data_IF_868944820495
#
_entry.id   IF_868944820495
#
_cell.length_a   1.000
_cell.length_b   1.000
_cell.length_c   1.000
_cell.angle_alpha   90.00
_cell.angle_beta   90.00
_cell.angle_gamma   90.00
#
_symmetry.space_group_name_H-M   'P 1'
#
loop_
_entity.id
_entity.type
_entity.pdbx_description
1 polymer ?
#
# COMPACT_ATOMS: atom_id res chain seq x y z
N UNK A 1 -4.88 15.81 2.51
CA UNK A 1 -4.28 14.72 3.61
C UNK A 1 -5.11 14.36 4.80
N UNK A 2 -5.65 15.29 5.09
CA UNK A 2 -6.82 15.10 6.65
C UNK A 2 -7.86 13.56 6.24
N UNK A 3 -8.80 13.76 5.37
CA UNK A 3 -9.45 12.76 5.22
C UNK A 3 -8.56 11.23 5.31
N UNK A 4 -7.30 11.28 3.92
CA UNK A 4 -6.85 10.07 3.58
C UNK A 4 -5.93 9.46 5.04
N UNK A 5 -5.78 10.45 6.15
CA UNK A 5 -5.14 9.91 7.47
C UNK A 5 -6.03 9.69 8.34
N UNK A 6 -7.71 9.86 8.56
CA UNK A 6 -8.52 9.56 9.10
C UNK A 6 -8.96 8.15 8.34
N UNK A 7 -8.89 7.94 7.40
CA UNK A 7 -9.35 6.34 6.80
C UNK A 7 -8.60 5.59 7.07
N UNK A 8 -7.03 5.94 7.37
CA UNK A 8 -5.95 4.98 6.76
C UNK A 8 -5.65 4.42 8.35
N UNK A 9 -6.07 5.72 9.61
CA UNK A 9 -6.22 5.16 10.95
C UNK A 9 -7.38 4.36 11.45
N UNK A 10 -8.17 4.58 10.69
CA UNK A 10 -9.34 3.65 10.96
C UNK A 10 -9.32 1.90 10.45
N UNK A 11 -8.46 1.80 9.15
CA UNK A 11 -8.13 1.11 8.40
C UNK A 11 -7.59 0.19 9.28
N UNK A 12 -6.32 0.67 9.76
CA UNK A 12 -5.41 0.18 10.65
C UNK A 12 -6.47 -0.30 11.92
N UNK A 13 -6.68 0.41 12.97
CA UNK A 13 -7.76 0.24 13.76
C UNK A 13 -8.02 -1.30 13.76
N UNK A 14 -9.00 -1.14 12.76
CA UNK A 14 -9.72 -2.38 12.45
C UNK A 14 -9.22 -3.61 12.19
N UNK A 15 -7.94 -3.15 11.64
CA UNK A 15 -6.94 -4.78 11.15
C UNK A 15 -6.43 -4.90 12.61
N UNK A 16 -6.13 -4.30 13.45
CA UNK A 16 -5.18 -4.30 14.47
C UNK A 16 -6.17 -5.24 15.62
N UNK A 17 -7.57 -4.73 15.59
CA UNK A 17 -8.25 -5.33 16.53
C UNK A 17 -8.01 -7.39 15.94
N UNK A 18 -8.94 -7.25 14.82
CA UNK A 18 -8.69 -8.94 14.62
C UNK A 18 -7.11 -9.73 14.61
N UNK A 19 -5.93 -8.65 14.40
CA UNK A 19 -4.94 -9.32 14.66
C UNK A 19 -4.30 -9.57 15.87
N UNK A 20 -5.21 -8.59 17.08
CA UNK A 20 -4.92 -9.07 18.42
C UNK A 20 -5.56 -10.68 18.64
N UNK A 21 -6.58 -11.18 18.17
CA UNK A 21 -7.17 -12.32 18.13
C UNK A 21 -6.48 -13.17 17.18
N UNK A 22 -5.32 -12.91 16.52
CA UNK A 22 -5.23 -13.56 15.74
C UNK A 22 -5.02 -14.39 14.35
N UNK A 23 -5.82 -12.89 14.09
CA UNK A 23 -6.91 -13.68 12.97
C UNK A 23 -6.44 -12.38 11.33
N UNK A 24 -5.53 -13.60 10.39
CA UNK A 24 -5.29 -13.01 8.97
C UNK A 24 -6.66 -12.56 7.81
N UNK A 25 -6.88 -11.98 7.73
CA UNK A 25 -8.28 -11.45 6.99
C UNK A 25 -7.70 -12.14 5.59
N UNK A 26 -6.66 -11.86 4.59
CA UNK A 26 -5.91 -12.32 3.49
C UNK A 26 -6.68 -12.55 2.31
N UNK A 27 -7.38 -11.25 2.50
CA UNK A 27 -8.41 -10.72 1.33
C UNK A 27 -8.45 -9.09 1.12
N UNK A 28 -7.97 -8.92 2.16
CA UNK A 28 -7.97 -6.95 2.03
C UNK A 28 -7.64 -5.95 0.85
N UNK A 29 -8.40 -5.37 0.82
CA UNK A 29 -8.95 -4.42 -0.70
C UNK A 29 -10.09 -3.31 -0.31
N UNK A 30 -10.13 -2.65 -0.92
CA UNK A 30 -10.79 -1.46 -1.08
C UNK A 30 -12.42 -1.55 -0.15
N UNK A 31 -12.53 -2.42 -1.00
CA UNK A 31 -14.45 -3.45 -1.19
C UNK A 31 -14.32 -3.83 -0.05
N UNK A 32 -13.52 -3.96 0.96
CA UNK A 32 -13.82 -4.76 2.23
C UNK A 32 -14.04 -3.34 3.21
N UNK A 33 -13.76 -2.38 2.99
CA UNK A 33 -13.96 -1.43 4.08
C UNK A 33 -15.37 0.12 3.75
N UNK A 34 -16.12 -0.86 4.76
CA UNK A 34 -17.28 -0.29 4.09
C UNK A 34 -17.59 0.84 5.34
N UNK A 35 -18.02 2.37 4.36
CA UNK A 35 -18.07 3.64 5.68
C UNK A 35 -19.69 3.23 6.05
N UNK A 36 -19.84 3.56 7.10
CA UNK A 36 -21.37 3.38 7.71
C UNK A 36 -21.20 4.71 8.40
N UNK A 37 -22.09 5.47 8.74
CA UNK A 37 -21.99 7.22 9.16
C UNK A 37 -20.82 7.75 9.60
N UNK A 38 -19.88 7.99 8.57
CA UNK A 38 -18.41 8.84 8.72
C UNK A 38 -17.61 7.61 9.56
N UNK A 39 -17.67 5.99 9.63
CA UNK A 39 -16.53 5.20 9.89
C UNK A 39 -16.43 4.26 9.02
N UNK A 40 -15.30 3.68 9.08
CA UNK A 40 -14.79 2.30 8.02
C UNK A 40 -15.29 1.23 8.94
N UNK A 41 -15.65 0.52 8.26
CA UNK A 41 -16.25 -0.80 9.38
C UNK A 41 -15.35 -2.28 8.17
N UNK A 42 -14.51 -2.73 8.31
CA UNK A 42 -14.08 -4.07 7.82
C UNK A 42 -15.42 -5.13 8.05
N UNK A 43 -15.16 -5.71 6.90
CA UNK A 43 -16.39 -6.88 6.06
C UNK A 43 -15.55 -7.93 5.02
N UNK A 44 -16.38 -9.10 5.36
CA UNK A 44 -15.99 -10.08 4.35
C UNK A 44 -14.97 -10.69 4.89
N UNK A 45 -15.05 -11.46 5.93
CA UNK A 45 -14.36 -12.39 6.93
C UNK A 45 -14.42 -13.82 6.09
N UNK A 46 -14.69 -13.95 4.72
CA UNK A 46 -14.99 -14.97 3.98
C UNK A 46 -14.18 -15.96 3.69
N UNK A 47 -13.25 -15.78 4.29
CA UNK A 47 -11.67 -16.42 3.53
C UNK A 47 -10.71 -16.11 4.98
N UNK A 48 -10.88 -15.42 6.06
CA UNK A 48 -10.17 -15.26 7.16
C UNK A 48 -9.99 -16.05 8.31
N UNK A 49 -8.63 -16.41 8.57
CA UNK A 49 -8.47 -17.26 9.72
C UNK A 49 -7.66 -17.19 10.25
N UNK A 50 -7.99 -18.22 11.42
CA UNK A 50 -7.32 -17.68 13.00
C UNK A 50 -5.68 -18.75 13.12
N UNK A 51 -4.99 -18.16 13.39
CA UNK A 51 -3.34 -18.59 13.51
C UNK A 51 -3.24 -19.37 14.86
N UNK A 52 -2.82 -20.79 14.83
CA UNK A 52 -3.21 -21.52 15.83
C UNK A 52 -2.05 -20.97 16.92
N UNK A 53 -2.46 -21.56 18.56
CA UNK A 53 -1.24 -21.27 18.88
C UNK A 53 0.14 -22.05 18.92
N UNK A 54 1.05 -21.49 18.61
CA UNK A 54 2.35 -21.92 18.52
C UNK A 54 2.81 -22.02 17.34
N UNK A 55 2.11 -21.95 16.32
CA UNK A 55 2.95 -21.23 14.70
C UNK A 55 2.63 -19.85 14.38
N UNK A 56 3.24 -19.48 13.60
CA UNK A 56 2.87 -17.74 12.70
C UNK A 56 2.20 -18.27 11.62
N UNK A 57 1.60 -19.40 11.25
CA UNK A 57 1.31 -19.71 9.70
C UNK A 57 -0.36 -20.07 10.21
N UNK A 58 -1.38 -20.34 8.64
CA UNK A 58 -2.21 -20.43 8.71
C UNK A 58 -2.47 -20.81 6.78
N UNK A 59 -3.14 -21.55 6.35
CA UNK A 59 -3.34 -22.13 5.40
C UNK A 59 -4.53 -21.57 4.59
N UNK A 60 -4.54 -21.29 3.38
CA UNK A 60 -5.99 -21.00 2.24
C UNK A 60 -6.23 -21.14 1.18
N UNK A 61 -7.46 -21.39 0.23
CA UNK A 61 -7.78 -21.54 -0.97
C UNK A 61 -8.41 -20.38 -1.50
N UNK A 62 -7.47 -19.57 -2.61
CA UNK A 62 -7.98 -18.21 -3.03
C UNK A 62 -9.10 -18.45 -4.07
N UNK A 63 -9.90 -17.79 -4.65
CA UNK A 63 -10.94 -17.20 -5.64
C UNK A 63 -9.79 -16.04 -6.64
N UNK A 64 -9.19 -16.10 -7.72
CA UNK A 64 -8.50 -15.21 -8.48
C UNK A 64 -8.97 -13.85 -8.50
N UNK A 65 -9.33 -13.16 -7.28
CA UNK A 65 -10.17 -11.74 -7.49
C UNK A 65 -8.83 -11.04 -7.13
N UNK A 66 -8.83 -9.41 -7.97
CA UNK A 66 -7.64 -9.04 -7.94
C UNK A 66 -6.50 -9.30 -7.32
N UNK A 67 -5.56 -9.54 -8.16
CA UNK A 67 -3.95 -9.51 -7.80
C UNK A 67 -3.43 -8.60 -7.05
N UNK A 68 -3.85 -7.45 -7.48
CA UNK A 68 -3.56 -5.73 -7.20
C UNK A 68 -2.83 -5.55 -5.66
N UNK A 69 -3.47 -6.83 -4.56
CA UNK A 69 -3.82 -6.53 -3.22
C UNK A 69 -2.56 -8.06 -2.59
N UNK A 70 -2.53 -8.80 -3.51
CA UNK A 70 -2.15 -10.40 -3.37
C UNK A 70 -0.36 -9.98 -2.87
N UNK A 71 0.14 -10.59 -1.55
CA UNK A 71 1.41 -10.20 -0.80
C UNK A 71 2.66 -11.64 -2.09
N UNK A 72 3.71 -11.16 -1.98
CA UNK A 72 4.42 -12.03 -2.91
C UNK A 72 4.72 -13.72 -1.95
N UNK A 73 4.16 -13.49 -0.31
CA UNK A 73 4.61 -14.98 0.05
C UNK A 73 2.77 -15.86 -0.38
N UNK A 74 1.89 -15.02 -0.23
CA UNK A 74 0.67 -15.79 -0.95
C UNK A 74 0.75 -16.16 -2.10
N UNK A 75 1.55 -15.95 -3.02
CA UNK A 75 2.23 -16.26 -4.32
C UNK A 75 2.98 -17.74 -4.27
N UNK A 76 4.50 -17.53 -3.79
CA UNK A 76 5.56 -18.17 -3.58
C UNK A 76 4.97 -19.57 -2.83
N UNK A 77 3.86 -19.56 -2.39
CA UNK A 77 3.88 -21.55 -1.59
C UNK A 77 2.24 -22.23 -2.88
N UNK A 78 2.96 -21.76 -3.89
CA UNK A 78 2.21 -22.55 -5.59
C UNK A 78 3.24 -23.28 -5.87
N UNK A 79 4.17 -24.08 -5.23
CA UNK A 79 4.52 -25.27 -4.69
C UNK A 79 4.26 -25.83 -6.52
N UNK A 80 5.57 -25.97 -7.07
CA UNK A 80 5.77 -26.82 -8.33
C UNK A 80 4.68 -27.66 -8.94
N UNK A 81 4.09 -26.71 -9.74
CA UNK A 81 3.56 -27.54 -11.47
C UNK A 81 2.37 -28.16 -11.37
N UNK A 82 1.34 -27.73 -10.51
CA UNK A 82 -0.19 -28.73 -10.41
C UNK A 82 -1.13 -27.80 -10.23
N UNK A 83 -2.02 -27.36 -10.89
CA UNK A 83 -3.78 -27.39 -10.22
C UNK A 83 -3.35 -25.43 -9.77
N UNK A 84 -4.15 -24.53 -10.45
CA UNK A 84 -4.50 -23.25 -10.34
C UNK A 84 -5.92 -24.07 -10.00
N UNK A 85 -5.80 -24.07 -8.65
CA UNK A 85 -7.54 -24.21 -7.59
C UNK A 85 -7.42 -24.71 -6.45
N UNK A 86 -6.49 -25.22 -5.60
CA UNK A 86 -6.06 -25.45 -4.19
C UNK A 86 -4.96 -25.29 -4.09
N UNK A 87 -4.36 -23.98 -3.80
CA UNK A 87 -3.34 -23.61 -3.36
C UNK A 87 -3.59 -23.47 -1.56
N UNK A 88 -2.30 -24.02 -1.09
CA UNK A 88 -2.80 -24.28 0.53
C UNK A 88 -1.46 -23.16 1.06
N UNK A 89 -2.26 -21.54 1.10
CA UNK A 89 -1.99 -20.66 1.01
C UNK A 89 -0.77 -20.24 2.48
N UNK A 90 0.40 -20.47 2.93
CA UNK A 90 1.04 -19.19 3.84
C UNK A 90 0.64 -18.04 4.41
N UNK A 91 0.00 -17.62 5.08
CA UNK A 91 -0.11 -16.10 5.27
C UNK A 91 -0.47 -15.90 6.48
N UNK A 92 0.85 -15.14 6.94
CA UNK A 92 0.21 -14.49 8.29
C UNK A 92 0.38 -12.96 8.33
N UNK A 93 -0.16 -12.33 9.18
CA UNK A 93 -0.75 -11.04 9.60
C UNK A 93 0.23 -10.01 8.76
N UNK A 94 1.73 -10.24 8.21
CA UNK A 94 2.67 -9.62 7.98
C UNK A 94 1.82 -9.58 6.22
N UNK A 95 1.09 -10.16 5.91
CA UNK A 95 0.35 -10.18 4.38
C UNK A 95 -0.74 -9.34 4.57
N UNK A 96 -1.87 -8.95 5.20
CA UNK A 96 -2.51 -8.24 5.35
C UNK A 96 -1.78 -7.07 5.12
N UNK A 97 -1.20 -6.48 5.78
CA UNK A 97 0.00 -5.11 5.85
C UNK A 97 0.60 -4.66 4.59
N UNK A 98 0.99 -6.09 3.69
CA UNK A 98 1.22 -5.70 2.33
C UNK A 98 0.04 -5.32 1.59
N UNK A 99 -0.83 -5.47 1.42
CA UNK A 99 -2.20 -5.40 1.19
C UNK A 99 -3.01 -3.89 1.66
N UNK A 100 -2.71 -3.60 2.87
CA UNK A 100 -2.71 -2.42 3.71
C UNK A 100 -1.86 -1.37 2.63
N UNK A 101 -0.63 -1.72 2.20
CA UNK A 101 0.51 -0.92 1.91
C UNK A 101 -0.27 -0.83 0.25
N UNK A 102 -0.38 -1.63 -0.57
CA UNK A 102 -1.63 -1.66 -1.94
C UNK A 102 -2.56 -0.55 -1.73
N UNK A 103 -3.59 -0.57 -0.42
CA UNK A 103 -4.42 -0.01 -0.57
C UNK A 103 -4.74 1.98 -0.54
N UNK A 104 -2.98 1.79 0.43
CA UNK A 104 -3.01 3.36 0.74
C UNK A 104 -1.87 4.15 -0.29
N UNK A 105 -1.26 2.77 -0.82
CA UNK A 105 -0.69 3.66 -2.64
C UNK A 105 -2.20 3.98 -3.57
N UNK A 106 -2.97 3.11 -3.55
CA UNK A 106 -4.01 3.42 -4.04
C UNK A 106 -4.91 4.55 -3.81
N UNK A 107 -4.66 5.12 -2.05
CA UNK A 107 -5.71 6.16 -1.72
C UNK A 107 -4.86 7.51 -2.08
N UNK A 108 -3.21 7.44 -2.48
CA UNK A 108 -2.48 8.47 -2.66
C UNK A 108 -2.25 9.04 -4.10
N UNK A 109 -2.50 7.66 -4.96
CA UNK A 109 -1.92 7.86 -6.15
C UNK A 109 -3.36 7.64 -7.15
N UNK A 110 -4.53 6.56 -6.97
CA UNK A 110 -5.37 6.96 -7.30
C UNK A 110 -5.78 5.51 -8.14
N UNK A 111 -4.12 5.22 -8.17
CA UNK A 111 -4.25 3.42 -9.36
C UNK A 111 -3.81 2.48 -8.09
N UNK A 112 -3.52 1.35 -8.68
CA UNK A 112 -2.50 0.44 -7.29
C UNK A 112 -1.14 0.44 -7.79
N UNK A 113 -0.15 -0.28 -6.97
CA UNK A 113 1.31 -0.35 -7.50
C UNK A 113 1.72 -0.67 -9.04
N UNK A 114 0.87 -2.06 -9.18
CA UNK A 114 0.81 -2.30 -10.67
C UNK A 114 -0.34 -2.48 -11.53
N UNK A 115 -0.85 -1.41 -11.31
CA UNK A 115 -2.34 -0.95 -12.27
C UNK A 115 -2.07 -1.15 -13.83
N UNK A 116 -1.00 -0.78 -14.37
CA UNK A 116 -0.53 -1.10 -15.33
C UNK A 116 -0.22 -2.11 -16.11
N UNK A 117 0.10 -2.78 -14.94
CA UNK A 117 0.34 -4.38 -15.71
C UNK A 117 -1.09 -5.42 -16.27
N UNK A 118 -0.86 -6.41 -17.32
CA UNK A 118 -1.43 -7.44 -17.66
C UNK A 118 -1.65 -8.41 -15.65
N UNK A 119 -2.49 -9.25 -15.97
CA UNK A 119 -2.57 -10.26 -14.82
C UNK A 119 -1.37 -10.95 -14.62
N UNK A 120 -0.79 -11.51 -16.17
CA UNK A 120 0.45 -12.17 -16.19
C UNK A 120 1.83 -11.17 -15.57
N UNK A 121 2.08 -10.07 -15.71
CA UNK A 121 2.86 -8.86 -15.67
C UNK A 121 2.64 -8.37 -14.07
N UNK A 122 1.28 -8.47 -13.46
CA UNK A 122 1.38 -8.19 -11.91
C UNK A 122 2.22 -9.28 -11.17
N UNK A 123 1.68 -10.71 -11.47
CA UNK A 123 2.16 -11.92 -10.75
C UNK A 123 3.57 -12.29 -10.70
N UNK A 124 4.06 -11.78 -12.25
CA UNK A 124 6.03 -11.89 -12.69
C UNK A 124 6.23 -10.65 -11.25
N UNK A 125 5.97 -9.46 -11.81
CA UNK A 125 6.37 -8.50 -10.29
C UNK A 125 6.43 -8.26 -9.42
N UNK A 126 4.56 -9.37 -8.52
CA UNK A 126 4.85 -9.36 -7.09
C UNK A 126 6.19 -10.40 -6.95
N UNK A 127 6.07 -11.67 -7.76
CA UNK A 127 7.37 -12.78 -7.39
C UNK A 127 8.83 -12.15 -7.38
N UNK A 128 8.76 -11.44 -8.66
CA UNK A 128 10.44 -10.74 -8.59
C UNK A 128 10.95 -9.85 -7.13
N UNK A 129 11.84 -10.47 -6.36
CA UNK A 129 11.99 -9.53 -5.31
C UNK A 129 13.04 -8.22 -5.56
N UNK A 130 13.40 -8.40 -6.86
CA UNK A 130 14.60 -7.19 -7.72
C UNK A 130 13.19 -6.05 -8.41
N UNK A 131 12.12 -6.39 -8.52
CA UNK A 131 11.41 -5.45 -8.99
C UNK A 131 11.13 -4.12 -7.80
N UNK A 132 11.17 -3.35 -8.40
CA UNK A 132 11.19 -1.41 -7.94
C UNK A 132 9.69 -1.13 -8.12
N UNK A 133 8.75 -1.03 -7.21
CA UNK A 133 8.01 -0.26 -7.40
C UNK A 133 8.59 1.50 -7.28
N UNK A 134 7.33 2.74 -8.28
CA UNK A 134 7.60 3.48 -8.01
C UNK A 134 7.05 4.35 -7.38
N UNK A 135 7.36 5.35 -6.56
CA UNK A 135 7.31 6.60 -5.66
C UNK A 135 7.23 7.55 -6.16
N UNK A 136 6.16 8.07 -7.35
CA UNK A 136 6.74 9.73 -7.49
C UNK A 136 6.05 10.61 -6.58
N UNK A 137 6.87 11.82 -6.41
CA UNK A 137 7.30 12.93 -5.51
C UNK A 137 6.09 13.95 -5.60
N UNK A 138 5.73 13.95 -6.94
CA UNK A 138 4.60 15.23 -7.69
C UNK A 138 3.37 14.22 -8.80
N UNK A 139 2.23 15.10 -8.14
CA UNK A 139 1.24 14.84 -9.35
C UNK A 139 0.45 16.24 -9.80
N UNK A 140 0.50 15.93 -11.11
CA UNK A 140 0.44 16.75 -11.89
C UNK A 140 -1.55 17.15 -12.48
N UNK A 141 -1.77 17.64 -12.10
CA UNK A 141 -3.46 17.80 -12.20
C UNK A 141 -3.54 18.47 -14.13
N UNK A 142 -4.06 17.57 -14.91
CA UNK A 142 -4.29 18.18 -16.30
C UNK A 142 -5.76 18.71 -16.02
N UNK A 143 -5.92 20.07 -17.03
CA UNK A 143 -7.40 20.27 -17.09
C UNK A 143 -8.48 19.58 -17.75
N UNK A 144 -7.91 18.26 -18.49
CA UNK A 144 -8.75 16.82 -18.93
C UNK A 144 -9.05 16.10 -18.38
N UNK A 145 -8.79 16.57 -16.63
CA UNK A 145 -8.74 14.95 -15.51
C UNK A 145 -7.99 14.10 -15.24
N UNK A 146 -6.95 14.32 -16.53
CA UNK A 146 -5.94 13.61 -16.08
C UNK A 146 -4.94 13.71 -15.25
N UNK A 147 -4.34 12.82 -14.53
CA UNK A 147 -2.99 12.73 -13.60
C UNK A 147 -1.55 12.48 -14.25
N UNK A 148 -0.94 13.51 -14.33
CA UNK A 148 0.36 12.86 -14.41
C UNK A 148 1.22 13.16 -13.36
N UNK A 149 2.06 12.01 -13.38
CA UNK A 149 2.91 11.12 -12.29
C UNK A 149 4.70 11.65 -12.26
N UNK A 150 5.43 12.38 -11.59
CA UNK A 150 7.02 13.16 -11.48
C UNK A 150 7.77 12.70 -10.76
N UNK A 151 9.13 12.34 -10.55
CA UNK A 151 10.08 12.57 -9.72
C UNK A 151 10.45 14.39 -9.49
N UNK A 152 10.04 14.88 -10.66
CA UNK A 152 10.82 16.31 -10.86
C UNK A 152 9.89 17.25 -10.29
N UNK A 153 10.49 18.23 -9.48
CA UNK A 153 9.84 19.91 -9.52
C UNK A 153 9.71 20.41 -11.07
N UNK A 154 8.69 20.47 -11.62
CA UNK A 154 8.14 21.31 -12.95
C UNK A 154 8.73 22.85 -12.41
N UNK A 155 8.12 23.15 -11.36
CA UNK A 155 8.33 24.43 -11.20
C UNK A 155 10.02 24.80 -11.16
N UNK A 156 10.55 24.20 -10.56
CA UNK A 156 12.50 24.18 -10.42
C UNK A 156 12.76 24.15 -11.40
N UNK A 157 12.40 23.36 -12.49
CA UNK A 157 12.92 23.17 -14.10
C UNK A 157 12.38 24.50 -14.57
N UNK A 158 11.36 24.95 -14.80
CA UNK A 158 10.87 25.97 -15.42
C UNK A 158 11.52 27.35 -14.62
N UNK A 159 12.14 26.86 -13.89
CA UNK A 159 13.33 28.55 -13.19
C UNK A 159 14.62 28.52 -13.72
N UNK A 160 14.98 27.77 -14.67
CA UNK A 160 16.33 27.01 -15.03
C UNK A 160 16.06 27.58 -16.51
N UNK A 161 14.83 27.51 -17.20
CA UNK A 161 14.66 27.15 -18.92
C UNK A 161 14.50 28.79 -19.55
N UNK A 162 15.58 28.78 -20.42
CA UNK A 162 15.43 30.07 -21.31
C UNK A 162 14.18 30.45 -21.23
N UNK A 163 13.63 32.27 -21.43
CA UNK A 163 12.54 32.64 -21.30
C UNK A 163 12.26 32.62 -22.95
N UNK A 164 12.70 32.42 -24.16
CA UNK A 164 12.40 32.21 -24.96
C UNK A 164 11.02 31.27 -25.46
N UNK A 165 10.99 30.57 -25.14
CA UNK A 165 9.59 29.19 -25.41
C UNK A 165 8.25 29.96 -25.05
N UNK A 166 7.21 29.52 -26.04
CA UNK A 166 6.19 30.45 -25.65
C UNK A 166 5.31 29.61 -24.66
N UNK A 167 4.53 30.14 -23.81
CA UNK A 167 4.10 30.18 -22.41
C UNK A 167 3.08 28.68 -22.67
N UNK A 168 4.01 27.55 -23.03
CA UNK A 168 2.85 26.16 -22.92
C UNK A 168 1.68 26.70 -21.96
N UNK A 169 0.73 25.64 -22.14
CA UNK A 169 -1.03 26.30 -21.75
C UNK A 169 -0.73 25.42 -20.13
N UNK A 170 -1.27 26.51 -19.38
CA UNK A 170 -1.18 26.63 -17.81
C UNK A 170 -1.37 25.42 -16.99
N UNK A 171 -0.34 24.50 -16.96
CA UNK A 171 -0.77 23.51 -15.71
C UNK A 171 -1.24 23.72 -14.53
N UNK A 172 -2.43 23.19 -14.17
CA UNK A 172 -3.75 23.67 -13.84
C UNK A 172 -3.01 23.84 -11.75
N UNK A 173 -2.20 22.61 -11.69
CA UNK A 173 -1.35 22.67 -10.33
C UNK A 173 -0.68 21.47 -10.46
N UNK A 174 0.99 21.80 -9.68
CA UNK A 174 1.80 20.54 -9.25
C UNK A 174 1.44 20.17 -7.75
N UNK A 175 1.02 19.05 -7.65
CA UNK A 175 0.73 18.91 -5.98
C UNK A 175 1.84 17.73 -5.51
N UNK A 176 3.06 18.14 -3.90
CA UNK A 176 3.70 17.42 -3.54
C UNK A 176 2.83 16.30 -3.14
N UNK A 177 3.09 15.07 -3.17
CA UNK A 177 2.75 14.04 -2.21
C UNK A 177 3.75 14.31 -1.23
N UNK A 178 2.58 13.20 -0.06
CA UNK A 178 3.27 13.31 1.22
C UNK A 178 4.36 11.95 1.29
N UNK A 179 5.23 13.19 2.27
CA UNK A 179 6.61 12.09 2.03
C UNK A 179 6.06 10.70 2.93
N UNK A 180 5.94 11.03 4.32
CA UNK A 180 4.99 10.60 4.85
C UNK A 180 4.16 9.10 4.51
N UNK A 181 3.61 9.57 3.71
CA UNK A 181 2.45 8.56 2.86
C UNK A 181 3.66 7.75 2.51
N UNK A 182 4.63 8.09 1.58
CA UNK A 182 4.94 7.54 0.38
C UNK A 182 6.09 6.18 1.54
N UNK A 183 6.69 7.08 2.53
CA UNK A 183 7.61 6.41 3.25
C UNK A 183 6.84 4.74 4.26
N UNK A 184 5.28 5.52 4.27
CA UNK A 184 4.98 4.25 5.23
C UNK A 184 4.45 3.25 4.25
N UNK A 185 4.04 3.47 2.53
CA UNK A 185 3.71 2.71 1.72
C UNK A 185 5.16 1.60 1.30
N UNK A 186 6.36 2.46 1.62
CA UNK A 186 7.66 1.48 1.42
C UNK A 186 7.64 0.24 2.52
N UNK A 187 7.35 0.92 3.83
CA UNK A 187 7.55 0.43 4.99
C UNK A 187 7.00 -0.87 4.56
N UNK A 188 5.12 -0.67 3.87
CA UNK A 188 4.58 -2.22 3.79
C UNK A 188 4.81 -2.99 2.65
N UNK A 189 5.48 -2.16 1.61
CA UNK A 189 5.87 -3.04 0.74
C UNK A 189 7.28 -3.40 0.32
N UNK A 190 7.48 -4.35 1.29
CA UNK A 190 8.45 -5.25 1.20
C UNK A 190 8.81 -6.80 0.47
N UNK A 191 9.17 -7.23 0.14
CA UNK A 191 9.19 -8.69 -0.58
C UNK A 191 9.24 -9.30 0.79
N UNK A 192 9.85 -9.42 1.47
CA UNK A 192 10.53 -10.19 3.25
C UNK A 192 9.52 -9.19 3.76
N UNK A 193 8.67 -10.46 4.23
CA UNK A 193 6.82 -9.91 5.00
C UNK A 193 8.22 -9.77 6.43
N UNK A 194 9.08 -10.36 7.03
CA UNK A 194 9.44 -9.70 7.87
C UNK A 194 10.44 -8.02 8.13
N UNK A 195 10.15 -7.77 7.15
CA UNK A 195 10.72 -6.40 7.15
C UNK A 195 9.80 -5.60 7.20
N UNK A 196 8.37 -5.79 6.93
CA UNK A 196 6.69 -4.98 7.00
C UNK A 196 6.65 -5.22 8.69
N UNK A 197 6.17 -3.49 8.71
CA UNK A 197 5.18 -3.27 10.32
C UNK A 197 4.74 -3.76 10.48
N UNK A 198 4.49 -3.84 11.69
CA UNK A 198 3.27 -4.65 12.26
C UNK A 198 2.09 -3.70 12.66
N UNK A 199 0.80 -3.42 12.65
CA UNK A 199 0.11 -2.71 12.54
C UNK A 199 -0.44 -1.70 13.98
N UNK A 200 0.19 -2.17 14.99
CA UNK A 200 0.38 -1.44 16.20
C UNK A 200 1.63 -0.15 15.65
N UNK A 201 3.05 -0.48 14.79
CA UNK A 201 3.94 0.18 14.57
C UNK A 201 3.51 1.29 13.52
N UNK A 202 2.87 0.70 12.07
CA UNK A 202 2.09 1.72 11.33
C UNK A 202 0.75 2.83 12.08
N UNK A 203 0.38 2.04 13.60
CA UNK A 203 -0.84 3.51 13.77
C UNK A 203 0.39 4.56 14.70
N UNK A 204 1.94 4.50 14.68
CA UNK A 204 2.59 5.27 15.22
C UNK A 204 3.59 6.13 14.27
N UNK A 205 2.97 5.59 13.20
CA UNK A 205 3.91 6.42 11.47
C UNK A 205 3.75 7.75 11.90
N UNK A 206 4.87 8.67 11.32
CA UNK A 206 4.35 10.00 10.77
C UNK A 206 3.20 10.91 10.04
N UNK A 207 3.46 9.92 9.43
CA UNK A 207 1.73 10.36 8.60
C UNK A 207 0.80 10.70 9.75
N UNK A 208 0.61 9.35 10.14
CA UNK A 208 -0.25 9.66 11.66
C UNK A 208 -0.73 10.80 12.55
N UNK A 209 1.05 11.07 13.00
CA UNK A 209 1.19 12.34 13.91
C UNK A 209 2.07 13.31 13.60
N UNK A 210 1.74 14.18 12.38
CA UNK A 210 2.48 15.00 11.98
C UNK A 210 3.25 15.79 12.84
N UNK A 211 4.44 15.97 12.74
CA UNK A 211 4.86 17.65 13.54
C UNK A 211 5.56 16.93 14.85
N UNK A 212 5.49 15.35 15.46
CA UNK A 212 6.39 15.06 16.70
C UNK A 212 7.55 14.54 16.30
N UNK A 213 8.33 14.49 15.51
CA UNK A 213 9.36 14.72 14.49
C UNK A 213 10.15 15.66 15.22
N UNK A 214 10.32 16.18 16.26
CA UNK A 214 10.52 17.32 16.90
C UNK A 214 11.27 16.34 18.57
N UNK A 215 11.94 15.88 18.42
CA UNK A 215 13.42 16.07 19.30
C UNK A 215 14.61 15.16 18.74
N UNK A 216 15.51 15.72 18.04
CA UNK A 216 16.86 14.73 18.06
C UNK A 216 17.30 14.21 19.31
N UNK A 217 16.80 12.61 19.23
CA UNK A 217 17.28 11.80 20.50
C UNK A 217 18.86 11.86 19.90
N UNK A 218 20.11 12.24 21.04
CA UNK A 218 21.03 12.25 20.61
C UNK A 218 21.78 10.99 20.73
N UNK A 219 21.92 10.35 20.14
CA UNK A 219 22.51 9.15 19.55
C UNK A 219 23.57 8.85 21.27
N UNK A 220 23.03 7.71 22.28
CA UNK A 220 23.64 7.11 23.01
C UNK A 220 24.95 6.66 22.62
N UNK A 221 26.17 7.24 22.92
CA UNK A 221 27.28 6.22 22.47
C UNK A 221 27.44 4.98 22.76
#
# INVERSE_FOLDING_TARGET
MTVMRMYWEQMLSAVQTIHEERIVHSDLNPANFLLVCGQLKLIDFGIAKRIPSGSTESYSHQKIGTVDYVSPEALKDTGKGQNIGRVMIRMGLASDVWSLGCILYQMLYGHTPLADYDFQGKLDAIMDESFIIDYPKWLEYNPDGTIKETHEDEEEKRKGADLSEPARERVTAQVKVDVDGIDTIRACLQYDPKQRPTVPQLLQVPLLHPGERLMDIPASR
#
